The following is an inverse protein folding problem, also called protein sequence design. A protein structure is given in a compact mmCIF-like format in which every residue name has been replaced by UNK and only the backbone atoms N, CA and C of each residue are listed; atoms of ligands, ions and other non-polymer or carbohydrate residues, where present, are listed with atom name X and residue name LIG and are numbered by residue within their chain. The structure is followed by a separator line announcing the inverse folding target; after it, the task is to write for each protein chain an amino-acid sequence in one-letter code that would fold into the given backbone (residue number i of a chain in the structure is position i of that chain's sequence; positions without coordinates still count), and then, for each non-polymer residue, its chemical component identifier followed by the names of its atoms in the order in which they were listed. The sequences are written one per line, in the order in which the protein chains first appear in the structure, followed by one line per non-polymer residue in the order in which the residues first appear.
data_IF_776431420411
#
_entry.id   IF_776431420411
#
_cell.length_a   1.000
_cell.length_b   1.000
_cell.length_c   1.000
_cell.angle_alpha   90.00
_cell.angle_beta   90.00
_cell.angle_gamma   90.00
#
_symmetry.space_group_name_H-M   'P 1'
#
loop_
_entity.id
_entity.type
_entity.pdbx_description
1 polymer ?
#
# COMPACT_ATOMS: atom_id res chain seq x y z
N UNK A 1 7.61 12.73 -10.41
CA UNK A 1 6.89 11.14 -11.20
C UNK A 1 5.67 11.26 -10.36
N UNK A 2 4.62 10.47 -11.20
CA UNK A 2 3.70 10.15 -10.60
C UNK A 2 3.46 8.88 -10.51
N UNK A 3 2.56 8.42 -9.41
CA UNK A 3 2.13 7.33 -9.20
C UNK A 3 0.53 7.22 -9.16
N UNK A 4 0.48 5.74 -8.92
CA UNK A 4 -0.97 5.41 -8.90
C UNK A 4 -0.79 4.12 -7.43
N UNK A 5 -1.96 4.85 -6.21
CA UNK A 5 -2.48 3.88 -5.48
C UNK A 5 -3.41 3.97 -4.85
N UNK A 6 -3.49 1.97 -4.24
CA UNK A 6 -4.95 1.88 -3.70
C UNK A 6 -4.79 2.20 -2.41
N UNK A 7 -5.84 3.25 -1.66
CA UNK A 7 -5.85 3.30 -0.29
C UNK A 7 -7.49 2.82 0.14
N UNK A 8 -6.95 2.62 1.30
CA UNK A 8 -8.41 2.14 1.99
C UNK A 8 -9.70 3.55 2.57
N UNK A 9 -10.46 3.34 1.56
CA UNK A 9 -11.68 4.79 1.30
C UNK A 9 -12.63 4.70 2.41
N UNK A 10 -13.00 3.51 3.62
CA UNK A 10 -13.68 2.74 4.14
C UNK A 10 -13.62 1.50 4.53
N UNK A 11 -13.80 1.04 5.96
CA UNK A 11 -14.07 -0.14 6.87
C UNK A 11 -15.39 -1.23 6.40
N UNK A 12 -14.59 -2.68 5.26
CA UNK A 12 -15.51 -3.39 4.79
C UNK A 12 -16.58 -4.13 6.10
N UNK A 13 -17.95 -4.05 6.32
CA UNK A 13 -18.44 -4.76 6.63
C UNK A 13 -18.77 -6.52 6.38
N UNK A 14 -18.18 -7.10 6.79
CA UNK A 14 -17.78 -8.30 5.82
C UNK A 14 -17.10 -8.67 5.08
N UNK A 15 -17.41 -9.06 3.88
CA UNK A 15 -16.71 -9.29 2.79
C UNK A 15 -16.13 -7.45 1.89
N UNK A 16 -15.15 -7.57 2.06
CA UNK A 16 -14.77 -6.53 0.69
C UNK A 16 -14.94 -6.34 -0.61
N UNK A 17 -16.01 -5.25 -0.58
CA UNK A 17 -16.40 -4.41 -1.62
C UNK A 17 -15.55 -3.45 -1.88
N UNK A 18 -15.82 -3.16 -3.86
CA UNK A 18 -14.94 -2.14 -4.27
C UNK A 18 -15.21 -0.76 -3.70
N UNK A 19 -15.95 -0.61 -3.24
CA UNK A 19 -16.33 1.00 -2.34
C UNK A 19 -15.71 0.91 -1.34
N UNK A 20 -15.01 0.05 -0.76
CA UNK A 20 -13.67 0.40 0.28
C UNK A 20 -12.48 0.58 -0.09
N UNK A 21 -11.86 0.51 -1.71
CA UNK A 21 -11.14 0.77 -2.06
C UNK A 21 -11.17 2.29 -2.39
N UNK A 22 -10.19 2.95 -3.07
CA UNK A 22 -10.06 4.22 -3.60
C UNK A 22 -8.79 3.87 -4.74
N UNK A 23 -9.00 4.58 -5.76
CA UNK A 23 -7.37 4.63 -6.46
C UNK A 23 -6.96 5.90 -6.96
N UNK A 24 -5.93 6.22 -6.43
CA UNK A 24 -5.44 7.45 -6.59
C UNK A 24 -4.12 7.70 -7.08
N UNK A 25 -4.62 8.88 -7.73
CA UNK A 25 -2.72 9.21 -8.46
C UNK A 25 -2.01 10.11 -8.06
N UNK A 26 -0.79 9.91 -6.68
CA UNK A 26 -0.08 11.01 -6.52
C UNK A 26 1.14 10.92 -7.05
N UNK A 27 1.88 12.48 -6.21
CA UNK A 27 3.43 12.85 -7.03
C UNK A 27 4.24 12.21 -6.02
N UNK A 28 4.90 11.81 -6.51
CA UNK A 28 6.50 10.47 -5.46
C UNK A 28 7.20 12.04 -5.35
N UNK A 29 7.75 12.43 -4.17
CA UNK A 29 8.37 13.53 -3.44
C UNK A 29 9.55 12.99 -4.33
N UNK A 30 11.31 14.18 -4.33
CA UNK A 30 11.95 13.05 -4.66
C UNK A 30 13.05 12.39 -3.79
N UNK A 31 13.97 11.34 -4.37
CA UNK A 31 14.70 10.44 -3.37
C UNK A 31 15.72 11.09 -2.68
N UNK A 32 15.46 10.75 -1.84
CA UNK A 32 16.72 11.42 -0.35
C UNK A 32 18.14 10.25 -0.54
N UNK A 33 18.90 10.86 0.61
CA UNK A 33 19.61 10.00 0.92
C UNK A 33 19.69 8.86 1.78
N UNK A 34 19.92 7.68 1.47
CA UNK A 34 19.50 6.24 2.13
C UNK A 34 18.29 5.54 1.48
N UNK A 35 17.84 6.25 0.92
CA UNK A 35 16.41 5.84 -0.14
C UNK A 35 16.53 5.06 -0.83
N UNK A 36 15.82 3.79 -1.63
CA UNK A 36 15.46 3.50 -3.08
C UNK A 36 14.07 3.40 -3.57
N UNK A 37 14.02 3.92 -4.80
CA UNK A 37 13.12 3.79 -5.23
C UNK A 37 12.72 2.71 -6.65
N UNK A 38 11.43 1.56 -6.14
CA UNK A 38 10.74 0.96 -6.58
C UNK A 38 10.06 0.83 -7.35
N UNK A 39 10.05 0.08 -8.70
CA UNK A 39 8.78 -0.14 -9.61
C UNK A 39 8.49 -1.43 -9.01
N UNK A 40 6.86 -1.56 -8.52
CA UNK A 40 6.46 -2.95 -8.36
C UNK A 40 5.57 -3.88 -9.26
N UNK A 41 5.99 -4.79 -9.51
CA UNK A 41 6.14 -5.44 -10.75
C UNK A 41 5.09 -6.75 -10.25
N UNK A 42 4.60 -7.09 -9.36
CA UNK A 42 3.94 -8.27 -8.63
C UNK A 42 3.29 -7.96 -7.26
N UNK A 43 1.99 -8.24 -6.99
CA UNK A 43 1.57 -7.85 -5.45
C UNK A 43 1.24 -9.11 -4.96
N UNK A 44 1.28 -9.02 -3.72
CA UNK A 44 0.59 -10.79 -3.39
C UNK A 44 -0.42 -10.13 -2.56
N UNK A 45 -1.58 -10.78 -2.87
CA UNK A 45 -2.89 -10.94 -2.03
C UNK A 45 -3.13 -11.94 -1.29
N UNK A 46 -2.79 -11.77 -0.15
CA UNK A 46 -3.19 -12.54 0.87
C UNK A 46 -4.25 -12.51 2.10
N UNK A 47 -4.89 -13.84 2.57
CA UNK A 47 -6.30 -13.46 3.51
C UNK A 47 -6.01 -12.44 4.52
N UNK A 48 -4.62 -12.61 5.47
CA UNK A 48 -4.47 -12.22 6.40
C UNK A 48 -4.74 -10.22 6.23
N UNK A 49 -4.64 -9.94 4.97
CA UNK A 49 -5.03 -8.67 4.51
C UNK A 49 -6.26 -8.19 5.03
N UNK A 50 -7.48 -9.71 5.18
CA UNK A 50 -8.82 -8.58 5.63
C UNK A 50 -8.68 -8.56 7.03
N UNK A 51 -7.98 -9.07 7.34
CA UNK A 51 -7.77 -8.51 8.99
C UNK A 51 -7.49 -7.28 9.46
N UNK A 52 -6.24 -6.90 8.86
CA UNK A 52 -5.83 -5.08 9.16
C UNK A 52 -6.94 -4.52 8.17
N UNK A 53 -7.65 -4.94 7.87
CA UNK A 53 -8.67 -4.06 7.37
C UNK A 53 -9.87 -3.40 8.34
N UNK A 54 -9.68 -4.28 9.65
CA UNK A 54 -10.26 -3.93 10.59
C UNK A 54 -10.04 -3.22 11.66
N UNK A 55 -10.53 -2.08 12.54
CA UNK A 55 -9.80 -1.41 13.71
C UNK A 55 -9.93 -2.27 14.89
N UNK A 56 -9.18 -3.64 14.87
CA UNK A 56 -9.35 -4.21 15.65
C UNK A 56 -7.32 -4.79 16.31
N UNK A 57 -7.11 -4.98 17.13
CA UNK A 57 -5.68 -5.50 17.75
C UNK A 57 -5.77 -6.38 17.42
N UNK A 58 -4.50 -6.68 16.56
CA UNK A 58 -3.50 -7.84 15.62
C UNK A 58 -2.38 -7.86 15.96
N UNK A 59 -1.40 -8.89 15.42
CA UNK A 59 -0.26 -9.07 15.47
C UNK A 59 0.34 -7.75 13.99
N UNK A 60 -0.07 -7.55 13.52
CA UNK A 60 -0.22 -6.41 12.49
C UNK A 60 -0.98 -5.78 13.00
N UNK A 61 -0.18 -3.87 12.41
CA UNK A 61 -0.97 -2.87 12.39
C UNK A 61 -2.20 -2.83 11.15
N UNK A 62 -3.41 -2.45 11.40
CA UNK A 62 -4.31 -2.49 10.48
C UNK A 62 -4.39 -1.29 9.34
N UNK A 63 -4.53 -1.31 8.65
CA UNK A 63 -4.60 -0.89 7.41
C UNK A 63 -5.34 0.96 7.90
N UNK A 64 -5.12 2.09 7.54
CA UNK A 64 -5.21 3.41 8.36
C UNK A 64 -6.80 3.81 6.69
N UNK A 65 -7.17 4.42 7.39
CA UNK A 65 -8.12 5.13 5.97
C UNK A 65 -7.28 6.24 5.00
N UNK A 66 -7.91 6.09 4.03
CA UNK A 66 -6.92 7.11 3.11
C UNK A 66 -5.65 7.00 2.98
N UNK A 67 -5.23 5.98 3.56
CA UNK A 67 -3.72 5.64 3.39
C UNK A 67 -3.16 4.37 2.07
N UNK A 68 -2.67 4.23 0.96
CA UNK A 68 -2.14 3.31 0.62
C UNK A 68 -2.12 1.72 1.50
N UNK A 69 -2.44 0.73 0.67
CA UNK A 69 -2.19 -0.50 0.90
C UNK A 69 -1.27 -0.97 1.47
N UNK A 70 -0.83 -1.69 2.55
CA UNK A 70 0.88 -2.18 2.78
C UNK A 70 0.66 -3.98 2.25
N UNK A 71 1.87 -4.57 1.51
CA UNK A 71 1.90 -6.22 1.80
C UNK A 71 2.96 -6.11 0.96
N UNK A 72 3.37 -7.35 0.63
CA UNK A 72 4.48 -8.28 0.25
C UNK A 72 4.06 -8.06 -1.18
N UNK A 73 5.67 -7.26 -2.17
CA UNK A 73 5.48 -7.38 -3.86
C UNK A 73 6.63 -7.78 -3.82
N UNK A 74 7.32 -8.15 -5.50
CA UNK A 74 8.27 -8.14 -6.02
C UNK A 74 8.43 -6.76 -6.63
N UNK A 75 9.27 -6.29 -6.75
CA UNK A 75 9.82 -4.74 -7.53
C UNK A 75 11.55 -4.72 -7.99
N UNK A 76 11.38 -4.02 -9.14
CA UNK A 76 12.44 -3.80 -9.45
C UNK A 76 13.03 -2.24 -9.22
N UNK A 77 14.33 -1.96 -8.46
CA UNK A 77 15.22 -0.99 -7.85
C UNK A 77 15.14 0.08 -9.54
N UNK A 78 14.42 0.99 -9.67
CA UNK A 78 15.00 2.19 -10.52
C UNK A 78 15.53 3.22 -10.75
N UNK A 79 15.66 3.78 -9.06
CA UNK A 79 16.70 4.59 -8.88
C UNK A 79 17.41 3.94 -7.13
N UNK A 80 18.49 4.11 -6.81
CA UNK A 80 18.99 4.41 -5.44
C UNK A 80 19.68 5.33 -5.42
N UNK A 81 19.92 6.05 -4.21
CA UNK A 81 20.64 7.01 -3.17
C UNK A 81 20.71 6.48 -1.51
N UNK A 82 21.06 5.04 -1.47
CA UNK A 82 21.76 4.16 -0.64
C UNK A 82 22.92 3.94 -0.27
N UNK A 83 23.71 4.36 -0.45
CA UNK A 83 24.98 4.62 -0.65
C UNK A 83 25.71 5.55 0.57
#
# INVERSE_FOLDING_TARGET
MTTKQIVLASRPKGLPALDNFETETIELPELKAGEVLLEAMYYSVDPYMRGRMNDAKSYASPFEIDKPLTGSVIAKVVQSKSD
#
